data_IF_612670090225
#
_entry.id   IF_612670090225
#
_cell.length_a   1.000
_cell.length_b   1.000
_cell.length_c   1.000
_cell.angle_alpha   90.00
_cell.angle_beta   90.00
_cell.angle_gamma   90.00
#
_symmetry.space_group_name_H-M   'P 1'
#
loop_
_entity.id
_entity.type
_entity.pdbx_description
1 polymer ?
#
# COMPACT_ATOMS: atom_id res chain seq x y z
N UNK A 1 -57.73 15.98 57.29
CA UNK A 1 -56.62 15.20 57.84
C UNK A 1 -55.98 14.33 57.40
N UNK A 2 -54.76 14.18 56.93
CA UNK A 2 -53.91 12.82 56.98
C UNK A 2 -54.12 12.11 56.25
N UNK A 3 -52.63 11.87 54.98
CA UNK A 3 -52.15 10.90 54.74
C UNK A 3 -52.60 9.76 53.92
N UNK A 4 -52.23 9.28 52.77
CA UNK A 4 -51.17 9.18 52.59
C UNK A 4 -51.31 7.51 52.11
N UNK A 5 -51.38 7.03 51.12
CA UNK A 5 -50.15 5.41 50.92
C UNK A 5 -50.19 5.60 49.34
N UNK A 6 -48.67 5.59 49.24
CA UNK A 6 -48.06 5.47 48.16
C UNK A 6 -48.19 4.47 46.98
N UNK A 7 -48.37 4.30 46.01
CA UNK A 7 -48.45 2.78 45.13
C UNK A 7 -47.72 3.41 43.82
N UNK A 8 -46.42 2.79 44.09
CA UNK A 8 -45.03 3.21 43.15
C UNK A 8 -45.35 2.24 41.85
N UNK A 9 -45.99 3.11 40.85
CA UNK A 9 -46.08 2.14 39.44
C UNK A 9 -44.79 2.01 39.05
N UNK A 10 -44.50 0.92 38.50
CA UNK A 10 -42.96 0.51 37.97
C UNK A 10 -43.21 0.35 36.79
N UNK A 11 -42.55 1.70 35.93
CA UNK A 11 -42.46 1.77 34.96
C UNK A 11 -41.67 0.80 34.10
N UNK A 12 -41.88 -0.41 33.34
CA UNK A 12 -41.45 -1.04 32.35
C UNK A 12 -41.11 -0.24 31.67
N UNK A 13 -39.73 0.34 31.28
CA UNK A 13 -39.43 0.93 29.44
C UNK A 13 -38.96 -0.68 29.38
N UNK A 14 -40.03 -1.33 28.17
CA UNK A 14 -39.14 -2.01 27.25
C UNK A 14 -38.60 -1.41 26.34
N UNK A 15 -37.05 -1.66 26.40
CA UNK A 15 -36.13 -1.43 25.56
C UNK A 15 -36.18 -2.31 24.48
N UNK A 16 -37.36 -1.95 23.77
CA UNK A 16 -37.68 -2.96 22.38
C UNK A 16 -36.14 -2.25 21.44
N UNK A 17 -35.36 -3.28 21.49
CA UNK A 17 -33.70 -2.82 20.90
C UNK A 17 -34.32 -3.23 19.65
N UNK A 18 -34.23 -1.40 18.98
CA UNK A 18 -34.26 -1.34 17.77
C UNK A 18 -32.69 -1.93 17.29
N UNK A 19 -32.44 -3.04 16.37
CA UNK A 19 -31.97 -4.08 15.97
C UNK A 19 -32.24 -3.07 14.77
N UNK A 20 -31.51 -2.12 14.16
CA UNK A 20 -30.96 -1.58 12.87
C UNK A 20 -30.65 -2.94 12.19
N UNK A 21 -31.87 -3.47 11.90
CA UNK A 21 -31.75 -4.54 10.43
C UNK A 21 -31.02 -4.00 9.54
N UNK A 22 -29.88 -4.08 9.09
CA UNK A 22 -29.00 -3.94 8.32
C UNK A 22 -29.56 -3.88 7.05
N UNK A 23 -30.54 -2.95 6.18
CA UNK A 23 -30.81 -3.46 5.29
C UNK A 23 -30.30 -4.03 4.14
N UNK A 24 -31.01 -5.66 3.97
CA UNK A 24 -30.36 -6.27 2.63
C UNK A 24 -30.36 -5.14 1.36
N UNK A 25 -29.39 -3.89 1.43
CA UNK A 25 -29.21 -3.40 0.73
C UNK A 25 -28.36 -4.01 -0.84
N UNK A 26 -29.78 -4.28 -1.83
CA UNK A 26 -28.98 -4.71 -3.33
C UNK A 26 -28.10 -3.89 -3.54
N UNK A 27 -26.89 -3.73 -3.15
CA UNK A 27 -25.78 -3.01 -3.83
C UNK A 27 -25.82 -3.64 -5.32
N UNK A 28 -25.38 -2.74 -5.96
CA UNK A 28 -25.28 -3.00 -7.79
C UNK A 28 -23.92 -3.83 -7.65
N UNK A 29 -24.12 -4.89 -8.68
CA UNK A 29 -23.38 -6.11 -9.05
C UNK A 29 -21.66 -5.31 -9.10
N UNK A 30 -20.77 -5.34 -9.15
CA UNK A 30 -19.66 -4.51 -9.07
C UNK A 30 -18.91 -4.54 -10.64
N UNK A 31 -18.79 -2.97 -10.77
CA UNK A 31 -18.82 -2.56 -12.42
C UNK A 31 -17.51 -2.13 -12.76
N UNK A 32 -17.03 -2.69 -13.52
CA UNK A 32 -15.61 -1.45 -14.37
C UNK A 32 -16.18 -0.68 -14.46
N UNK A 33 -15.48 1.11 -14.32
CA UNK A 33 -15.54 2.31 -14.82
C UNK A 33 -16.00 2.21 -15.97
N UNK A 34 -17.40 2.43 -16.89
CA UNK A 34 -17.82 2.51 -18.20
C UNK A 34 -16.69 3.63 -18.82
N UNK A 35 -16.45 4.99 -18.45
CA UNK A 35 -15.34 5.79 -18.59
C UNK A 35 -14.16 5.53 -19.23
N UNK A 36 -13.92 4.72 -18.43
CA UNK A 36 -12.36 4.10 -18.88
C UNK A 36 -12.24 3.26 -20.40
N UNK A 37 -12.03 3.87 -21.39
CA UNK A 37 -11.97 3.28 -22.51
C UNK A 37 -10.46 3.21 -23.16
N UNK A 38 -10.15 2.17 -24.14
CA UNK A 38 -9.03 2.31 -24.71
C UNK A 38 -9.33 3.19 -25.51
N UNK A 39 -8.59 4.17 -25.42
CA UNK A 39 -8.26 5.83 -26.23
C UNK A 39 -7.32 5.35 -28.07
N UNK A 40 -8.07 5.88 -28.55
CA UNK A 40 -7.51 5.95 -30.19
C UNK A 40 -6.20 6.77 -30.54
N UNK A 41 -5.87 7.56 -29.68
CA UNK A 41 -5.20 8.50 -29.98
C UNK A 41 -4.54 9.45 -28.81
N UNK A 42 -3.70 9.64 -29.19
CA UNK A 42 -2.45 11.12 -27.77
C UNK A 42 -4.25 12.04 -27.56
N UNK A 43 -4.66 12.55 -28.62
CA UNK A 43 -5.23 13.69 -28.21
C UNK A 43 -6.79 13.28 -27.37
N UNK A 44 -7.07 11.57 -27.56
CA UNK A 44 -7.97 11.28 -26.49
C UNK A 44 -7.46 11.46 -25.03
N UNK A 45 -6.07 11.40 -24.68
CA UNK A 45 -5.95 11.02 -23.34
C UNK A 45 -5.19 12.26 -22.84
N UNK A 46 -5.12 13.74 -23.62
CA UNK A 46 -4.24 14.60 -23.39
C UNK A 46 -5.13 15.80 -22.46
N UNK A 47 -6.60 15.76 -22.24
CA UNK A 47 -7.42 16.51 -20.95
C UNK A 47 -6.64 15.62 -19.77
N UNK A 48 -6.85 14.66 -19.89
CA UNK A 48 -6.36 13.78 -18.28
C UNK A 48 -4.86 13.98 -17.89
N UNK A 49 -4.10 13.85 -19.44
CA UNK A 49 -2.37 13.99 -19.04
C UNK A 49 -2.43 16.34 -18.72
N UNK A 50 -2.91 16.37 -19.16
CA UNK A 50 -2.79 18.18 -18.46
C UNK A 50 -3.40 17.93 -17.24
N UNK A 51 -4.28 17.56 -16.85
CA UNK A 51 -4.83 17.17 -15.28
C UNK A 51 -3.78 16.61 -14.90
N UNK A 52 -2.74 15.75 -15.17
CA UNK A 52 -2.25 14.90 -14.09
C UNK A 52 -0.72 15.87 -14.17
N UNK A 53 -0.25 16.23 -14.98
CA UNK A 53 0.63 17.04 -14.80
C UNK A 53 0.62 18.89 -14.39
N UNK A 54 -0.55 18.88 -13.73
CA UNK A 54 -1.36 20.27 -13.19
C UNK A 54 -1.10 19.34 -11.28
N UNK A 55 -1.71 18.34 -11.16
CA UNK A 55 -1.93 17.88 -9.79
C UNK A 55 -0.29 17.38 -8.63
N UNK A 56 -0.60 18.53 -8.20
CA UNK A 56 0.25 18.74 -6.83
C UNK A 56 -0.12 17.46 -5.84
N UNK A 57 -1.29 17.32 -5.67
CA UNK A 57 -1.62 16.49 -4.36
C UNK A 57 -1.93 15.03 -4.77
N UNK A 58 -2.14 14.05 -3.75
CA UNK A 58 -2.52 12.49 -4.60
C UNK A 58 -1.32 11.92 -4.51
N UNK A 59 -0.66 10.11 -5.03
CA UNK A 59 -0.11 9.04 -5.08
C UNK A 59 0.96 9.43 -6.35
N UNK A 60 0.46 9.95 -7.08
CA UNK A 60 1.72 10.58 -8.02
C UNK A 60 1.86 12.39 -8.97
N UNK A 61 2.35 13.06 -7.81
CA UNK A 61 1.88 14.67 -7.99
C UNK A 61 2.63 15.06 -9.17
N UNK A 62 2.74 14.77 -10.19
CA UNK A 62 3.50 15.25 -11.43
C UNK A 62 3.31 16.94 -11.41
N UNK A 63 2.72 17.53 -10.83
CA UNK A 63 2.49 19.27 -10.98
C UNK A 63 3.58 19.79 -10.08
N UNK A 64 4.15 19.08 -9.45
CA UNK A 64 5.31 19.47 -8.37
C UNK A 64 6.53 20.11 -9.40
N UNK A 65 6.70 19.71 -10.74
CA UNK A 65 7.45 19.95 -11.46
C UNK A 65 7.14 21.26 -12.05
N UNK A 66 8.37 22.00 -11.75
CA UNK A 66 8.72 23.91 -12.47
C UNK A 66 8.75 23.98 -13.80
N UNK A 67 7.98 25.28 -14.18
CA UNK A 67 8.91 25.61 -15.65
C UNK A 67 10.40 25.35 -15.18
N UNK A 68 10.61 25.39 -16.67
CA UNK A 68 11.96 24.81 -17.29
C UNK A 68 12.67 23.80 -16.48
N UNK A 69 12.48 22.68 -15.58
CA UNK A 69 12.76 21.53 -15.31
C UNK A 69 12.88 20.98 -16.05
N UNK A 70 14.02 19.75 -15.91
CA UNK A 70 14.63 18.76 -16.61
C UNK A 70 13.71 17.62 -15.61
N UNK A 71 13.02 16.83 -15.88
CA UNK A 71 11.83 16.12 -15.75
C UNK A 71 12.38 14.46 -16.17
N UNK A 72 13.12 13.33 -15.20
CA UNK A 72 12.95 11.86 -16.03
C UNK A 72 11.79 11.18 -15.58
N UNK A 73 11.35 10.71 -16.75
CA UNK A 73 10.18 9.31 -16.53
C UNK A 73 10.95 7.96 -16.21
N UNK A 74 11.01 7.22 -15.46
CA UNK A 74 11.01 6.13 -15.44
C UNK A 74 9.85 5.04 -15.53
N UNK A 75 9.51 4.72 -17.01
CA UNK A 75 8.92 4.23 -17.25
C UNK A 75 8.78 2.65 -17.27
N UNK A 76 7.56 1.85 -16.28
CA UNK A 76 7.64 0.51 -16.42
C UNK A 76 7.31 -0.24 -17.63
N UNK A 77 8.27 -1.14 -17.71
CA UNK A 77 8.55 -2.27 -18.73
C UNK A 77 7.02 -2.67 -19.52
N UNK A 78 5.98 -2.40 -19.23
CA UNK A 78 4.55 -2.42 -19.87
C UNK A 78 3.68 -1.09 -20.15
N UNK A 79 4.38 0.11 -19.69
CA UNK A 79 3.69 1.45 -19.45
C UNK A 79 3.17 1.45 -21.63
N UNK A 80 1.97 2.50 -21.56
CA UNK A 80 1.64 2.26 -22.79
C UNK A 80 1.96 3.62 -23.52
N UNK A 81 3.00 3.06 -24.84
CA UNK A 81 3.27 4.13 -25.45
C UNK A 81 2.66 5.83 -25.49
N UNK A 82 1.02 5.70 -25.98
CA UNK A 82 -0.05 6.63 -26.12
C UNK A 82 0.55 7.63 -24.92
N UNK A 83 -0.02 6.65 -23.82
CA UNK A 83 -0.12 7.58 -22.53
C UNK A 83 1.69 7.97 -22.27
N UNK A 84 2.39 7.66 -22.46
CA UNK A 84 3.97 8.02 -22.44
C UNK A 84 3.60 9.28 -23.26
N UNK A 85 3.75 9.30 -24.73
CA UNK A 85 3.21 10.70 -25.64
C UNK A 85 2.14 11.81 -25.27
N UNK A 86 1.23 11.44 -24.42
CA UNK A 86 0.71 12.90 -23.59
C UNK A 86 0.99 13.11 -22.71
N UNK A 87 1.09 12.09 -21.62
CA UNK A 87 2.38 12.78 -20.36
C UNK A 87 3.12 13.98 -20.90
N UNK A 88 4.18 13.33 -21.46
CA UNK A 88 5.25 14.10 -22.58
C UNK A 88 4.75 15.72 -23.00
N UNK A 89 4.01 15.49 -24.01
CA UNK A 89 3.35 16.93 -24.62
C UNK A 89 2.48 17.46 -23.40
N UNK A 90 1.73 17.30 -22.43
CA UNK A 90 1.17 17.93 -21.57
C UNK A 90 2.34 18.60 -20.32
N UNK A 91 3.76 18.00 -19.87
CA UNK A 91 4.63 18.77 -19.58
C UNK A 91 5.36 19.76 -20.55
N UNK A 92 5.73 19.39 -21.43
CA UNK A 92 6.11 20.48 -22.56
C UNK A 92 5.52 21.30 -23.18
N UNK A 93 3.76 21.35 -23.15
CA UNK A 93 2.45 22.77 -22.97
C UNK A 93 2.98 23.34 -21.49
N UNK A 94 3.85 23.11 -20.60
CA UNK A 94 4.37 23.71 -19.18
C UNK A 94 5.61 24.18 -19.43
N UNK A 95 6.50 24.06 -20.71
CA UNK A 95 7.74 24.17 -21.03
C UNK A 95 8.50 23.58 -19.71
N UNK A 96 8.38 21.94 -19.40
CA UNK A 96 9.37 21.39 -18.33
C UNK A 96 9.96 20.33 -19.71
N UNK A 97 10.65 20.07 -19.46
CA UNK A 97 11.94 19.22 -20.38
C UNK A 97 11.84 17.54 -19.64
N UNK A 98 11.29 16.99 -20.11
CA UNK A 98 11.43 14.89 -20.81
C UNK A 98 11.75 14.38 -21.36
N UNK A 99 12.74 13.81 -20.52
CA UNK A 99 12.98 12.36 -20.48
C UNK A 99 12.09 11.27 -19.96
N UNK A 100 12.29 10.68 -20.91
CA UNK A 100 11.63 9.33 -20.73
C UNK A 100 12.39 7.98 -21.43
N UNK A 101 12.23 7.39 -19.95
CA UNK A 101 13.59 6.30 -20.12
C UNK A 101 12.51 4.84 -19.61
N UNK A 102 12.54 4.00 -20.64
CA UNK A 102 11.77 2.81 -20.12
C UNK A 102 12.91 1.65 -19.10
N UNK A 103 12.11 1.02 -17.73
CA UNK A 103 13.43 1.09 -17.07
C UNK A 103 14.36 -0.48 -17.68
N UNK A 104 14.35 -0.95 -18.75
CA UNK A 104 15.06 -2.26 -19.28
C UNK A 104 15.81 -1.16 -20.16
N UNK A 105 15.68 -0.35 -20.38
CA UNK A 105 17.32 0.85 -21.38
C UNK A 105 17.51 0.86 -20.22
N UNK A 106 17.71 1.30 -18.43
CA UNK A 106 18.68 1.58 -18.07
C UNK A 106 19.71 0.34 -17.20
N UNK A 107 19.16 -0.74 -17.63
CA UNK A 107 20.00 -1.96 -17.54
C UNK A 107 20.31 -2.73 -18.48
N UNK A 108 20.59 -2.07 -19.71
CA UNK A 108 20.82 -2.92 -20.94
C UNK A 108 20.07 -4.13 -21.61
N UNK A 109 18.93 -3.83 -21.40
CA UNK A 109 17.61 -5.24 -21.78
C UNK A 109 16.82 -4.87 -23.29
N UNK A 110 16.72 -5.42 -24.30
CA UNK A 110 16.12 -5.58 -25.10
C UNK A 110 14.70 -5.28 -24.62
N UNK A 111 14.05 -4.49 -25.12
CA UNK A 111 11.99 -3.99 -24.41
C UNK A 111 11.51 -5.06 -24.69
N UNK A 112 11.23 -5.83 -25.87
CA UNK A 112 10.60 -6.99 -25.78
C UNK A 112 11.34 -8.47 -25.12
N UNK A 113 12.55 -8.56 -24.60
CA UNK A 113 12.99 -9.50 -23.96
C UNK A 113 12.10 -9.18 -22.44
N UNK A 114 12.40 -7.65 -21.87
CA UNK A 114 12.18 -7.33 -20.92
C UNK A 114 10.47 -7.92 -20.26
N UNK A 115 9.67 -7.61 -21.64
CA UNK A 115 8.33 -7.78 -21.74
C UNK A 115 8.03 -9.42 -21.57
N UNK A 116 8.56 -9.85 -21.96
CA UNK A 116 8.36 -11.41 -21.65
C UNK A 116 9.12 -12.08 -20.50
N UNK A 117 10.18 -11.39 -20.52
CA UNK A 117 10.27 -11.55 -18.60
C UNK A 117 10.09 -11.23 -17.81
N UNK A 118 9.03 -10.56 -17.56
CA UNK A 118 7.94 -9.67 -17.02
C UNK A 118 6.51 -10.54 -16.69
N UNK A 119 6.42 -11.51 -18.14
CA UNK A 119 5.15 -11.71 -18.27
C UNK A 119 5.43 -13.14 -17.77
N UNK A 120 6.51 -14.07 -17.86
CA UNK A 120 6.72 -14.93 -18.11
C UNK A 120 6.99 -15.04 -16.22
N UNK A 121 7.71 -14.11 -15.05
CA UNK A 121 8.21 -14.15 -13.89
C UNK A 121 6.99 -13.21 -13.46
N UNK A 122 6.02 -13.15 -13.81
CA UNK A 122 4.56 -13.20 -13.44
C UNK A 122 4.39 -13.96 -12.65
N UNK A 123 4.01 -13.95 -11.31
CA UNK A 123 3.61 -15.70 -10.41
C UNK A 123 2.50 -15.27 -9.52
N UNK A 124 1.80 -14.00 -9.86
CA UNK A 124 0.33 -13.94 -9.20
C UNK A 124 -0.34 -13.07 -10.06
N UNK A 125 -2.06 -12.82 -9.43
CA UNK A 125 -2.92 -11.87 -10.07
C UNK A 125 -3.64 -11.27 -8.68
N UNK A 126 -4.82 -10.55 -9.40
CA UNK A 126 -5.50 -10.62 -7.87
C UNK A 126 -6.19 -11.46 -7.20
N UNK A 127 -6.18 -12.90 -7.73
CA UNK A 127 -7.06 -13.38 -7.44
C UNK A 127 -6.06 -14.58 -6.03
N UNK A 128 -5.10 -14.41 -6.28
CA UNK A 128 -3.95 -14.50 -5.51
C UNK A 128 -3.70 -14.29 -4.01
N UNK A 129 -4.66 -13.58 -3.43
CA UNK A 129 -3.89 -12.88 -2.47
C UNK A 129 -3.53 -13.59 -1.17
N UNK A 130 -4.23 -14.73 -1.25
CA UNK A 130 -3.24 -15.53 0.19
C UNK A 130 -1.73 -15.65 -0.15
N UNK A 131 -1.10 -15.65 -1.48
CA UNK A 131 0.46 -15.25 -1.71
C UNK A 131 0.99 -13.99 -1.00
N UNK A 132 0.19 -13.09 -0.19
CA UNK A 132 0.52 -12.19 1.36
C UNK A 132 1.67 -13.28 1.60
N UNK A 133 0.96 -14.34 2.37
CA UNK A 133 1.75 -15.34 2.80
C UNK A 133 3.34 -15.12 2.96
N UNK A 134 3.10 -15.84 1.58
CA UNK A 134 4.91 -15.69 1.12
C UNK A 134 5.56 -14.84 1.54
N UNK A 135 5.04 -13.56 1.33
CA UNK A 135 6.00 -12.09 1.90
C UNK A 135 6.07 -12.11 3.52
N UNK A 136 5.47 -12.72 4.03
CA UNK A 136 5.31 -12.81 5.65
C UNK A 136 6.52 -13.66 6.02
N UNK A 137 6.24 -15.31 5.13
CA UNK A 137 7.48 -16.16 5.81
C UNK A 137 8.47 -15.69 5.43
N UNK A 138 9.04 -15.43 3.80
CA UNK A 138 10.34 -14.63 3.34
C UNK A 138 11.01 -13.31 4.14
N UNK A 139 9.91 -12.58 4.55
CA UNK A 139 10.20 -11.04 5.01
C UNK A 139 10.59 -11.16 6.61
N UNK A 140 9.68 -11.88 7.12
CA UNK A 140 9.13 -11.43 9.08
C UNK A 140 10.24 -12.37 9.55
N UNK A 141 10.85 -13.99 9.52
CA UNK A 141 11.72 -14.39 9.51
C UNK A 141 12.76 -14.46 9.62
N UNK A 142 13.88 -14.42 10.57
CA UNK A 142 15.04 -14.14 10.47
C UNK A 142 15.90 -15.39 9.75
N UNK A 143 15.56 -16.61 9.81
CA UNK A 143 16.02 -17.69 8.70
C UNK A 143 14.48 -18.09 8.31
N UNK A 144 14.14 -17.85 6.95
CA UNK A 144 12.99 -17.99 6.17
C UNK A 144 12.92 -19.42 5.79
N UNK A 145 13.88 -19.91 5.84
CA UNK A 145 14.15 -21.86 5.09
C UNK A 145 13.32 -22.59 6.55
N UNK A 146 13.62 -21.83 7.40
CA UNK A 146 12.67 -22.74 8.88
C UNK A 146 11.23 -22.92 8.70
N UNK A 147 10.43 -21.87 8.69
CA UNK A 147 9.17 -21.59 8.61
C UNK A 147 8.62 -22.91 7.25
N UNK A 148 9.41 -22.43 6.09
CA UNK A 148 9.24 -23.25 4.54
C UNK A 148 9.32 -24.67 4.90
N UNK A 149 10.39 -25.45 5.42
CA UNK A 149 10.33 -26.45 5.72
C UNK A 149 9.24 -27.32 6.78
N UNK A 150 9.10 -26.24 7.68
CA UNK A 150 8.17 -26.94 8.84
C UNK A 150 6.88 -26.85 7.86
N UNK A 151 6.09 -26.18 6.92
CA UNK A 151 5.09 -26.19 6.32
C UNK A 151 5.16 -27.12 5.29
N UNK A 152 5.86 -27.43 4.60
CA UNK A 152 6.11 -28.19 3.89
C UNK A 152 5.86 -29.79 4.56
N UNK A 153 6.91 -30.15 5.33
CA UNK A 153 6.45 -31.01 6.52
C UNK A 153 5.15 -31.42 6.92
N UNK A 154 4.34 -30.46 7.32
CA UNK A 154 2.94 -30.29 7.62
C UNK A 154 1.96 -30.23 6.98
N UNK A 155 1.42 -29.43 6.17
CA UNK A 155 0.66 -29.08 5.27
C UNK A 155 1.41 -28.73 3.56
N UNK A 156 1.73 -29.90 3.36
CA UNK A 156 2.22 -29.80 1.74
C UNK A 156 1.22 -29.49 0.62
N UNK A 157 -0.14 -29.51 0.46
CA UNK A 157 -0.95 -28.71 -0.25
C UNK A 157 -0.46 -27.38 -0.03
N UNK A 158 -0.07 -26.54 1.43
CA UNK A 158 -0.39 -25.30 1.35
C UNK A 158 0.97 -24.80 0.99
N UNK A 159 2.33 -25.28 1.05
CA UNK A 159 3.46 -25.62 0.69
C UNK A 159 3.52 -25.35 -0.87
N UNK A 160 3.28 -26.09 -1.33
CA UNK A 160 2.57 -26.56 -2.95
C UNK A 160 2.10 -25.02 -3.68
N UNK A 161 0.83 -24.70 -3.13
CA UNK A 161 0.37 -23.04 -2.85
C UNK A 161 0.98 -22.04 -3.16
N UNK A 162 2.04 -22.38 -2.42
CA UNK A 162 2.25 -21.02 -1.66
C UNK A 162 3.95 -20.90 -2.70
N UNK A 163 4.59 -22.35 -2.56
CA UNK A 163 5.77 -22.06 -2.79
C UNK A 163 6.23 -22.42 -4.49
N UNK A 164 5.43 -23.49 -4.37
CA UNK A 164 5.79 -24.58 -5.82
C UNK A 164 4.56 -23.93 -6.95
N UNK A 165 3.99 -23.04 -7.10
CA UNK A 165 3.16 -22.36 -8.41
C UNK A 165 4.14 -21.25 -8.71
N UNK A 166 4.46 -22.38 -10.29
CA UNK A 166 5.36 -22.14 -11.14
C UNK A 166 5.58 -22.92 -12.34
N UNK A 167 5.41 -22.16 -13.80
CA UNK A 167 6.10 -23.31 -14.94
C UNK A 167 7.48 -22.91 -14.95
N UNK A 168 8.11 -23.81 -15.17
CA UNK A 168 9.68 -23.65 -15.19
C UNK A 168 9.96 -22.68 -16.15
N UNK A 169 10.67 -21.65 -15.75
CA UNK A 169 11.14 -20.41 -16.15
C UNK A 169 11.95 -20.05 -16.90
N UNK A 170 12.38 -20.24 -18.24
CA UNK A 170 13.23 -20.56 -19.11
C UNK A 170 14.55 -19.37 -18.21
N UNK A 171 15.85 -19.97 -17.90
CA UNK A 171 17.06 -19.45 -17.04
C UNK A 171 17.43 -17.95 -17.53
N UNK A 172 17.39 -17.74 -18.86
CA UNK A 172 17.58 -16.69 -19.63
C UNK A 172 16.45 -15.65 -19.31
N UNK A 173 15.37 -15.97 -19.35
CA UNK A 173 14.40 -15.19 -18.81
C UNK A 173 14.37 -14.28 -17.09
N UNK A 174 14.65 -15.12 -16.50
CA UNK A 174 15.00 -15.32 -15.05
C UNK A 174 15.80 -14.29 -14.88
N UNK A 175 17.07 -14.41 -15.85
CA UNK A 175 17.87 -13.94 -15.23
C UNK A 175 17.64 -12.11 -15.83
N UNK A 176 17.01 -11.87 -17.14
CA UNK A 176 16.80 -10.51 -17.62
C UNK A 176 15.77 -10.33 -16.50
N UNK A 177 14.84 -10.73 -15.23
CA UNK A 177 14.13 -10.18 -14.65
C UNK A 177 14.86 -9.55 -13.35
N UNK A 178 15.65 -10.78 -12.87
CA UNK A 178 16.90 -10.45 -12.11
C UNK A 178 16.94 -8.95 -12.20
N UNK A 179 17.70 -8.66 -13.38
CA UNK A 179 18.37 -7.51 -14.39
C UNK A 179 17.44 -6.00 -13.45
N UNK A 180 15.46 -6.36 -14.09
CA UNK A 180 14.81 -5.65 -14.00
C UNK A 180 14.63 -4.98 -12.24
N UNK A 181 14.97 -6.51 -11.52
CA UNK A 181 14.92 -6.35 -10.15
C UNK A 181 14.97 -4.92 -9.49
N UNK A 182 14.35 -4.30 -8.56
CA UNK A 182 14.09 -2.78 -7.55
C UNK A 182 15.65 -2.65 -7.33
N UNK A 183 16.62 -3.38 -6.94
CA UNK A 183 18.18 -2.86 -6.82
C UNK A 183 18.73 -2.59 -7.94
N UNK A 184 18.62 -3.79 -8.73
CA UNK A 184 19.33 -3.52 -10.21
C UNK A 184 19.25 -2.08 -10.55
N UNK A 185 17.90 -1.97 -10.67
CA UNK A 185 17.16 -0.66 -11.14
C UNK A 185 17.36 0.77 -10.27
N UNK A 186 17.81 0.64 -9.40
CA UNK A 186 18.19 2.17 -8.19
C UNK A 186 19.60 2.27 -8.83
N UNK A 187 20.58 1.09 -8.63
CA UNK A 187 22.02 1.36 -9.29
C UNK A 187 22.44 1.77 -10.72
N UNK A 188 21.24 1.27 -11.52
CA UNK A 188 21.26 1.85 -12.49
C UNK A 188 20.77 3.06 -13.03
N UNK A 189 19.91 3.64 -12.17
CA UNK A 189 19.23 5.16 -11.95
C UNK A 189 20.47 5.89 -11.81
N UNK A 190 21.08 5.88 -10.52
CA UNK A 190 22.19 6.56 -9.75
C UNK A 190 22.97 6.43 -11.17
N UNK A 191 23.84 5.88 -11.99
CA UNK A 191 24.46 5.64 -12.66
C UNK A 191 24.33 6.85 -13.97
N UNK A 192 22.96 6.54 -14.10
CA UNK A 192 22.53 7.34 -14.99
C UNK A 192 22.01 9.71 -15.01
N UNK A 193 21.94 9.25 -13.56
CA UNK A 193 21.54 10.36 -13.61
C UNK A 193 23.16 11.16 -12.88
N UNK A 194 23.97 10.65 -12.77
CA UNK A 194 25.84 10.66 -12.21
C UNK A 194 26.43 11.50 -14.07
N UNK A 195 25.66 10.62 -15.16
CA UNK A 195 25.76 10.97 -16.54
C UNK A 195 24.65 12.35 -17.35
N UNK A 196 23.65 12.50 -16.78
CA UNK A 196 22.45 13.72 -16.24
C UNK A 196 22.27 14.77 -15.77
N UNK A 197 23.39 15.32 -15.39
CA UNK A 197 23.27 16.18 -14.41
C UNK A 197 22.46 17.17 -14.19
N UNK A 198 22.07 17.59 -15.54
CA UNK A 198 20.20 18.36 -16.46
C UNK A 198 19.17 18.10 -15.70
N UNK A 199 19.49 16.82 -15.21
CA UNK A 199 17.73 16.08 -14.54
C UNK A 199 17.78 16.48 -13.08
N UNK A 200 16.46 17.19 -12.86
CA UNK A 200 16.05 18.22 -11.77
C UNK A 200 15.33 17.03 -10.68
N UNK A 201 14.61 16.49 -11.47
CA UNK A 201 13.28 15.46 -10.83
C UNK A 201 13.39 14.50 -11.55
N UNK A 202 12.69 13.24 -10.71
CA UNK A 202 12.78 11.96 -10.84
C UNK A 202 11.34 11.39 -10.79
N UNK A 203 10.91 10.95 -11.33
CA UNK A 203 9.67 10.29 -10.77
C UNK A 203 9.86 8.48 -11.62
N UNK A 204 9.73 7.56 -10.51
CA UNK A 204 10.40 6.15 -10.76
C UNK A 204 9.14 4.98 -10.35
N UNK A 205 8.72 4.33 -12.03
CA UNK A 205 7.94 3.24 -12.17
C UNK A 205 6.95 3.39 -11.06
N UNK A 206 6.11 1.68 -11.24
CA UNK A 206 4.90 1.61 -11.14
C UNK A 206 5.28 0.68 -9.92
N UNK A 207 5.78 0.99 -8.71
CA UNK A 207 5.93 0.55 -7.59
C UNK A 207 5.74 1.19 -6.02
N UNK A 208 5.94 0.30 -5.22
CA UNK A 208 5.48 0.81 -3.63
C UNK A 208 7.55 1.33 -3.30
N UNK A 209 7.15 1.20 -2.04
CA UNK A 209 8.09 1.97 -0.89
C UNK A 209 8.95 3.10 -1.05
N UNK A 210 8.76 4.17 -1.76
CA UNK A 210 8.99 5.67 -1.87
C UNK A 210 10.34 5.61 -0.90
N UNK A 211 10.14 5.60 0.16
CA UNK A 211 11.26 5.94 0.86
C UNK A 211 12.40 5.05 1.29
N UNK A 212 12.53 3.37 0.81
CA UNK A 212 13.57 3.11 0.40
C UNK A 212 13.84 3.07 -0.88
N UNK A 213 13.78 3.47 -1.81
CA UNK A 213 14.21 3.87 -3.02
C UNK A 213 14.97 5.23 -3.00
N UNK A 214 14.20 6.38 -2.08
CA UNK A 214 15.07 7.47 -1.77
C UNK A 214 16.20 7.35 -1.61
N UNK A 215 15.97 6.62 -0.40
CA UNK A 215 17.60 6.14 0.16
C UNK A 215 18.44 5.68 -0.72
N UNK A 216 17.87 4.38 -1.26
CA UNK A 216 18.82 3.81 -2.64
C UNK A 216 19.77 4.66 -3.71
N UNK A 217 18.78 5.85 -4.04
CA UNK A 217 19.32 6.92 -5.21
C UNK A 217 20.55 7.58 -4.11
N UNK A 218 20.54 7.64 -2.90
CA UNK A 218 21.91 8.24 -2.31
C UNK A 218 21.77 10.21 -2.44
N UNK A 219 22.83 10.37 -3.19
CA UNK A 219 23.01 12.14 -3.34
C UNK A 219 22.04 12.27 -4.22
N UNK A 220 21.32 11.20 -4.56
CA UNK A 220 20.20 12.01 -5.56
C UNK A 220 19.26 11.68 -5.32
N UNK A 221 18.91 11.41 -4.06
CA UNK A 221 17.46 11.00 -3.73
C UNK A 221 16.65 12.59 -3.34
N UNK A 222 17.42 13.53 -3.32
CA UNK A 222 16.48 14.82 -3.53
C UNK A 222 15.84 14.54 -4.83
N UNK A 223 16.44 14.45 -5.95
CA UNK A 223 15.62 14.69 -7.36
C UNK A 223 14.66 13.56 -7.04
N UNK A 224 14.27 12.93 -6.31
CA UNK A 224 12.81 11.71 -6.36
C UNK A 224 11.64 12.47 -6.14
N UNK A 225 10.95 12.54 -6.67
CA UNK A 225 9.44 13.34 -6.75
C UNK A 225 8.31 12.10 -6.27
N UNK A 226 8.29 11.17 -6.77
CA UNK A 226 7.13 10.24 -6.45
C UNK A 226 6.93 8.77 -7.41
N UNK A 227 6.49 7.64 -7.22
CA UNK A 227 6.57 6.62 -7.90
C UNK A 227 5.83 7.34 -9.37
N UNK A 228 6.03 6.91 -11.00
CA UNK A 228 5.70 6.97 -11.57
C UNK A 228 4.09 6.08 -12.11
N UNK A 229 2.70 6.17 -11.54
CA UNK A 229 1.90 5.18 -11.89
C UNK A 229 0.78 5.49 -13.36
N UNK A 230 0.92 6.55 -13.62
CA UNK A 230 0.55 7.22 -14.88
C UNK A 230 0.88 7.01 -15.89
N UNK A 231 1.19 5.56 -16.17
CA UNK A 231 1.96 4.87 -17.74
C UNK A 231 1.04 4.26 -18.19
N UNK A 232 -0.31 4.39 -18.20
CA UNK A 232 -1.52 3.75 -18.65
C UNK A 232 -2.74 4.34 -18.71
N UNK A 233 -3.48 3.38 -19.50
CA UNK A 233 -4.49 4.50 -19.66
C UNK A 233 -5.80 3.96 -18.25
N UNK A 234 -6.02 3.25 -17.92
CA UNK A 234 -6.44 3.07 -16.33
C UNK A 234 -6.28 3.56 -15.29
N UNK A 235 -4.76 4.05 -15.34
CA UNK A 235 -4.38 4.97 -13.97
C UNK A 235 -4.54 6.58 -14.98
N UNK A 236 -4.10 7.08 -16.05
CA UNK A 236 -4.03 8.61 -15.89
C UNK A 236 -5.83 8.89 -16.77
N UNK A 237 -6.18 7.77 -17.03
CA UNK A 237 -8.06 8.32 -17.88
C UNK A 237 -8.63 8.25 -15.88
N UNK A 238 -8.19 7.70 -15.12
CA UNK A 238 -8.86 7.66 -13.69
C UNK A 238 -9.47 9.40 -13.40
N UNK A 239 -10.26 9.30 -13.02
CA UNK A 239 -11.02 10.73 -12.23
C UNK A 239 -10.29 10.87 -10.81
N UNK A 240 -9.35 10.02 -10.44
CA UNK A 240 -8.47 10.47 -9.42
C UNK A 240 -7.56 11.44 -9.62
N UNK A 241 -7.26 11.66 -11.18
CA UNK A 241 -6.03 12.16 -11.91
C UNK A 241 -6.57 13.88 -11.93
N UNK A 242 -7.87 13.70 -11.72
CA UNK A 242 -8.58 15.04 -12.26
C UNK A 242 -9.47 15.85 -10.59
N UNK A 243 -8.64 15.27 -9.79
CA UNK A 243 -9.48 15.45 -8.38
C UNK A 243 -8.90 16.59 -8.33
N UNK A 244 -9.13 17.87 -7.32
CA UNK A 244 -8.91 18.68 -6.71
C UNK A 244 -8.20 18.63 -5.95
N UNK A 245 -6.45 19.06 -6.08
CA UNK A 245 -5.73 19.23 -5.30
C UNK A 245 -5.62 19.61 -4.17
N UNK A 246 -6.38 20.93 -3.81
CA UNK A 246 -6.29 21.54 -2.55
C UNK A 246 -7.64 21.10 -1.81
N UNK A 247 -8.34 20.27 -2.22
CA UNK A 247 -9.66 19.21 -1.63
C UNK A 247 -8.91 17.58 -1.21
N UNK A 248 -7.81 17.61 -1.89
CA UNK A 248 -7.25 16.19 -1.48
C UNK A 248 -6.50 16.58 -0.05
N UNK A 249 -6.15 17.28 -0.27
CA UNK A 249 -5.07 18.05 0.73
C UNK A 249 -5.81 18.12 2.12
N UNK A 250 -6.96 18.84 1.81
CA UNK A 250 -7.73 19.22 2.66
C UNK A 250 -8.31 18.04 3.54
N UNK A 251 -8.40 17.25 2.61
CA UNK A 251 -9.14 16.00 3.77
C UNK A 251 -7.94 15.21 3.91
N UNK A 252 -6.88 15.19 3.50
CA UNK A 252 -5.96 14.60 4.08
C UNK A 252 -5.43 15.35 5.76
N UNK A 253 -5.66 16.68 5.61
CA UNK A 253 -5.34 17.39 7.07
C UNK A 253 -6.45 17.36 7.55
N UNK A 254 -7.50 17.39 7.47
CA UNK A 254 -8.86 17.11 8.57
C UNK A 254 -8.90 15.58 8.92
N UNK A 255 -8.50 15.18 8.42
CA UNK A 255 -8.09 12.88 8.46
C UNK A 255 -7.00 13.42 9.96
N UNK A 256 -5.92 14.21 9.53
CA UNK A 256 -4.61 13.82 10.44
C UNK A 256 -4.90 14.62 11.54
N UNK A 257 -5.74 15.43 11.47
CA UNK A 257 -5.93 17.02 12.96
C UNK A 257 -5.91 16.15 14.08
N UNK A 258 -7.25 15.18 14.05
CA UNK A 258 -8.13 14.31 15.23
C UNK A 258 -6.86 13.60 15.80
N UNK A 259 -6.08 13.01 14.94
CA UNK A 259 -5.18 11.96 15.51
C UNK A 259 -4.05 12.24 16.48
N UNK A 260 -3.94 13.78 16.68
CA UNK A 260 -2.73 14.14 18.00
C UNK A 260 -3.60 14.05 19.28
N UNK A 261 -4.78 14.02 19.33
CA UNK A 261 -5.77 13.89 20.16
C UNK A 261 -7.04 12.85 20.50
N UNK A 262 -6.25 11.94 20.20
CA UNK A 262 -7.61 10.68 20.20
C UNK A 262 -6.12 9.89 21.58
N UNK A 263 -7.40 9.27 22.49
CA UNK A 263 -6.98 8.21 23.80
C UNK A 263 -7.30 6.79 23.20
N UNK A 264 -8.52 6.31 22.05
CA UNK A 264 -9.06 5.46 21.65
C UNK A 264 -9.58 5.40 20.74
N UNK A 265 -8.93 4.34 19.81
CA UNK A 265 -9.45 4.06 18.25
C UNK A 265 -10.66 2.99 18.43
N UNK A 266 -11.52 3.73 17.84
CA UNK A 266 -12.90 2.07 17.16
C UNK A 266 -13.10 2.09 15.61
N UNK A 267 -13.12 1.18 15.00
CA UNK A 267 -13.14 0.45 13.78
C UNK A 267 -14.40 -0.48 13.51
N UNK A 268 -15.21 0.05 13.28
CA UNK A 268 -16.38 -0.88 12.53
C UNK A 268 -16.77 -0.90 11.18
N UNK A 269 -16.92 -2.41 10.44
CA UNK A 269 -17.45 -2.04 8.90
C UNK A 269 -18.98 -3.30 8.40
N UNK A 270 -19.49 -3.17 7.43
CA UNK A 270 -20.22 -4.07 7.18
C UNK A 270 -20.02 -5.49 7.06
N UNK A 271 -18.44 -5.70 6.97
CA UNK A 271 -18.20 -7.18 6.52
C UNK A 271 -17.50 -7.49 7.89
N UNK A 272 -17.81 -6.89 8.73
CA UNK A 272 -17.62 -7.42 10.60
C UNK A 272 -16.51 -7.19 11.08
N UNK A 273 -15.25 -6.26 10.65
CA UNK A 273 -14.70 -5.58 11.11
C UNK A 273 -15.29 -4.56 12.39
N UNK A 274 -14.57 -5.39 13.58
CA UNK A 274 -14.92 -4.49 14.94
C UNK A 274 -13.87 -4.47 15.94
N UNK A 275 -13.08 -3.40 15.63
CA UNK A 275 -12.01 -3.43 16.54
C UNK A 275 -11.33 -2.21 17.43
N UNK A 276 -10.68 -2.75 18.57
CA UNK A 276 -10.54 -1.17 19.76
C UNK A 276 -8.98 -1.27 19.55
N UNK A 277 -8.22 0.29 19.70
CA UNK A 277 -6.66 -0.03 20.69
C UNK A 277 -6.80 1.29 21.56
N UNK A 278 -6.25 1.49 22.36
CA UNK A 278 -6.20 2.45 23.10
C UNK A 278 -5.02 3.22 22.55
N UNK A 279 -4.48 4.54 22.89
CA UNK A 279 -3.56 5.83 22.38
C UNK A 279 -3.13 6.36 23.69
N UNK A 280 -2.05 6.60 24.47
CA UNK A 280 -2.02 7.35 25.33
C UNK A 280 -1.16 8.86 24.54
N UNK A 281 -0.79 9.79 25.05
CA UNK A 281 -0.84 10.68 24.47
C UNK A 281 0.88 10.97 23.71
N UNK A 282 1.64 10.71 23.91
CA UNK A 282 2.80 10.42 23.66
C UNK A 282 2.75 9.78 22.19
N UNK A 283 2.33 8.53 22.52
CA UNK A 283 1.84 7.72 20.72
C UNK A 283 0.56 8.58 20.02
N UNK A 284 0.04 8.57 20.69
CA UNK A 284 -0.73 10.34 19.11
C UNK A 284 -0.75 10.61 18.88
N UNK A 285 0.77 11.47 19.74
CA UNK A 285 1.37 12.74 19.15
C UNK A 285 2.22 12.20 18.00
N UNK A 286 3.34 10.79 18.49
CA UNK A 286 4.12 9.86 17.58
C UNK A 286 3.25 9.44 16.03
N UNK A 287 1.95 9.18 16.68
CA UNK A 287 1.03 8.65 15.42
C UNK A 287 0.95 9.88 14.23
N UNK A 288 0.62 11.00 15.01
CA UNK A 288 0.50 12.14 14.23
C UNK A 288 1.23 12.71 13.23
N UNK A 289 2.84 12.57 14.03
CA UNK A 289 3.33 13.25 13.33
C UNK A 289 4.07 12.27 12.20
N UNK A 290 3.74 11.08 12.26
CA UNK A 290 4.34 10.04 11.17
C UNK A 290 3.47 9.52 10.46
N UNK A 291 2.09 9.86 10.59
CA UNK A 291 1.20 9.44 9.80
C UNK A 291 1.18 10.22 8.34
N UNK A 292 1.68 10.97 8.29
CA UNK A 292 1.50 11.82 6.55
C UNK A 292 2.53 11.23 5.45
N UNK A 293 2.24 10.66 4.73
CA UNK A 293 2.65 10.35 3.19
C UNK A 293 1.67 10.60 1.84
N UNK A 294 2.24 11.76 1.44
CA UNK A 294 1.11 12.12 0.50
C UNK A 294 0.50 11.25 -0.47
N UNK A 295 -0.57 11.23 -0.62
CA UNK A 295 -2.01 10.39 -1.19
C UNK A 295 -1.75 8.54 -0.40
N UNK A 296 -1.29 8.64 0.66
CA UNK A 296 -0.86 7.48 1.28
C UNK A 296 -0.76 7.65 3.00
N UNK A 297 -1.60 7.63 3.49
CA UNK A 297 -1.89 7.97 4.91
C UNK A 297 -1.68 7.15 5.68
N UNK A 298 -0.65 6.66 6.64
CA UNK A 298 -0.60 5.82 7.64
C UNK A 298 -1.53 5.84 8.59
N UNK A 299 -2.85 5.29 8.94
CA UNK A 299 -3.64 5.34 9.89
C UNK A 299 -3.58 4.12 10.91
N UNK A 300 -2.54 4.01 10.81
CA UNK A 300 -2.84 2.85 11.50
C UNK A 300 -0.81 3.04 12.50
N UNK A 301 -1.39 3.02 13.94
CA UNK A 301 0.37 3.87 14.77
C UNK A 301 1.66 3.19 14.07
N UNK A 302 1.48 1.44 13.96
CA UNK A 302 2.56 0.67 13.58
C UNK A 302 3.36 1.23 12.97
N UNK A 303 2.50 1.63 11.16
CA UNK A 303 3.05 1.95 10.01
C UNK A 303 3.17 3.39 10.21
N UNK A 304 3.23 3.67 10.82
CA UNK A 304 3.38 5.78 10.99
C UNK A 304 4.80 6.20 11.76
N UNK A 305 5.22 4.62 12.70
CA UNK A 305 6.14 4.87 13.32
C UNK A 305 7.08 4.18 13.36
N UNK A 306 8.57 4.48 13.89
CA UNK A 306 9.59 3.20 13.49
C UNK A 306 10.26 4.18 12.02
N UNK A 307 10.47 5.48 11.85
CA UNK A 307 10.40 5.69 10.90
C UNK A 307 11.10 7.40 10.75
N UNK A 308 11.35 7.92 9.55
CA UNK A 308 11.41 9.21 9.58
C UNK A 308 10.68 10.05 8.82
N UNK A 309 9.47 10.60 9.69
CA UNK A 309 8.37 11.31 8.85
C UNK A 309 8.33 12.14 7.95
N UNK A 310 7.67 12.55 6.47
CA UNK A 310 7.39 13.12 5.79
C UNK A 310 7.27 14.32 5.71
N UNK A 311 7.96 15.59 6.06
CA UNK A 311 7.53 17.18 5.56
C UNK A 311 5.88 17.24 5.39
N UNK A 312 5.12 17.87 6.11
CA UNK A 312 4.14 18.43 5.52
C UNK A 312 4.04 19.52 4.84
N UNK A 313 5.38 20.44 4.86
CA UNK A 313 5.43 21.92 4.15
C UNK A 313 6.64 21.39 2.87
N UNK A 314 7.70 20.56 2.95
CA UNK A 314 8.74 20.18 2.45
C UNK A 314 8.44 18.99 1.47
N UNK A 315 7.43 18.56 1.17
CA UNK A 315 7.61 16.87 0.90
C UNK A 315 8.11 17.38 -0.73
N UNK A 316 8.39 15.85 -0.99
CA UNK A 316 8.57 15.03 -0.26
C UNK A 316 9.92 14.52 0.53
N UNK A 317 10.78 15.81 1.02
CA UNK A 317 11.44 16.04 2.02
C UNK A 317 11.41 15.33 3.36
N UNK A 318 12.07 14.30 4.23
CA UNK A 318 12.05 13.72 5.38
C UNK A 318 12.30 14.55 6.64
N UNK A 319 11.59 14.45 7.29
CA UNK A 319 12.19 14.96 8.79
C UNK A 319 13.73 14.48 9.42
N UNK A 320 14.53 15.36 9.55
CA UNK A 320 15.45 14.74 10.52
C UNK A 320 15.35 14.10 11.87
N UNK A 321 14.53 14.44 12.42
CA UNK A 321 13.65 13.51 13.64
C UNK A 321 13.07 12.27 13.59
N UNK A 322 14.03 10.96 14.06
CA UNK A 322 13.73 10.22 14.31
C UNK A 322 11.93 10.01 15.07
N UNK A 323 10.76 9.19 14.05
CA UNK A 323 9.72 9.20 15.52
C UNK A 323 9.90 7.61 15.53
N UNK A 324 10.03 7.40 17.23
CA UNK A 324 10.13 5.68 18.11
C UNK A 324 8.95 4.86 17.41
N UNK A 325 9.22 3.74 17.40
CA UNK A 325 8.37 2.64 16.94
C UNK A 325 7.37 2.55 18.15
N UNK A 326 6.43 2.76 18.08
CA UNK A 326 4.82 1.95 18.95
C UNK A 326 4.09 0.71 18.39
N UNK A 327 4.02 -0.21 19.49
CA UNK A 327 3.30 -1.26 19.17
C UNK A 327 1.61 -1.42 20.11
N UNK A 328 0.71 -1.53 19.34
CA UNK A 328 -0.34 -1.00 19.72
C UNK A 328 -1.05 -2.58 20.17
N UNK A 329 -1.76 -2.67 20.95
CA UNK A 329 -2.22 -4.16 21.70
C UNK A 329 -4.01 -4.06 21.10
N UNK A 330 -4.12 -4.76 19.80
CA UNK A 330 -5.86 -4.54 19.61
C UNK A 330 -6.12 -5.11 20.22
N UNK A 331 -7.57 -5.05 20.11
CA UNK A 331 -8.22 -6.13 20.34
C UNK A 331 -9.77 -5.97 19.81
N UNK A 332 -10.35 -7.38 19.39
CA UNK A 332 -11.18 -7.60 18.53
C UNK A 332 -11.28 -8.24 17.20
N UNK A 333 -12.16 -8.16 16.14
CA UNK A 333 -11.98 -8.53 14.98
C UNK A 333 -11.70 -8.38 13.78
N UNK A 334 -11.23 -8.76 12.83
CA UNK A 334 -10.56 -7.70 11.69
C UNK A 334 -11.72 -8.65 10.42
N UNK A 335 -12.09 -8.21 9.54
CA UNK A 335 -12.89 -9.03 8.65
C UNK A 335 -12.44 -8.65 7.62
N UNK A 336 -12.53 -9.32 6.24
CA UNK A 336 -12.46 -8.74 4.91
C UNK A 336 -12.32 -9.71 4.05
N UNK A 337 -12.26 -9.29 2.47
CA UNK A 337 -11.94 -10.14 1.54
C UNK A 337 -11.00 -9.99 0.75
N UNK A 338 -10.01 -9.25 0.92
CA UNK A 338 -8.52 -8.59 0.20
C UNK A 338 -7.76 -8.41 1.47
N UNK A 339 -6.20 -8.05 0.54
CA UNK A 339 -5.22 -7.90 0.93
C UNK A 339 -4.33 -6.65 0.22
N UNK A 340 -3.57 -6.80 0.76
CA UNK A 340 -2.57 -5.98 -0.24
C UNK A 340 -1.92 -6.78 -1.64
N UNK A 341 -2.35 -8.11 -1.72
CA UNK A 341 -1.95 -8.69 -2.94
C UNK A 341 -2.96 -9.12 -3.68
N UNK A 342 -4.28 -9.06 -3.30
CA UNK A 342 -5.80 -9.52 -3.87
C UNK A 342 -6.36 -10.35 -3.22
N UNK A 343 -7.40 -10.42 -3.58
CA UNK A 343 -8.83 -11.36 -3.08
C UNK A 343 -8.73 -12.38 -2.57
N UNK A 344 -9.24 -12.94 -1.45
CA UNK A 344 -10.00 -14.17 -0.90
C UNK A 344 -11.27 -14.67 -0.80
N UNK A 345 -11.47 -15.56 -0.19
CA UNK A 345 -13.35 -15.51 0.61
C UNK A 345 -13.18 -15.23 2.01
N UNK A 346 -13.89 -14.62 2.41
CA UNK A 346 -14.05 -13.63 3.62
C UNK A 346 -13.34 -14.64 4.51
N UNK A 347 -12.25 -13.24 5.19
CA UNK A 347 -12.22 -14.07 6.55
C UNK A 347 -12.50 -13.25 7.76
N UNK A 348 -11.92 -13.82 8.92
CA UNK A 348 -12.30 -13.26 10.44
C UNK A 348 -11.53 -13.38 10.97
N UNK A 349 -10.35 -12.56 11.63
CA UNK A 349 -9.44 -12.47 12.27
C UNK A 349 -9.32 -12.20 13.72
N UNK A 350 -9.59 -12.87 14.86
CA UNK A 350 -10.36 -12.47 15.77
C UNK A 350 -8.52 -12.10 16.59
N UNK A 351 -8.65 -10.74 17.48
CA UNK A 351 -7.03 -10.59 18.31
C UNK A 351 -7.79 -10.35 19.45
N UNK A 352 -6.61 -10.57 20.59
CA UNK A 352 -6.57 -10.19 21.87
C UNK A 352 -5.34 -10.12 22.24
N UNK A 353 -5.81 -8.70 23.00
CA UNK A 353 -4.45 -7.87 23.90
C UNK A 353 -3.21 -7.71 22.37
N UNK A 354 -3.60 -7.52 21.33
CA UNK A 354 -2.54 -7.89 20.03
C UNK A 354 -2.00 -9.15 19.90
N UNK A 355 -3.07 -10.18 20.07
CA UNK A 355 -2.54 -11.69 19.77
C UNK A 355 -3.72 -12.23 18.92
N UNK A 356 -3.40 -12.89 17.21
CA UNK A 356 -4.26 -13.46 17.02
C UNK A 356 -4.79 -14.89 17.60
N UNK A 357 -5.86 -14.96 17.99
CA UNK A 357 -6.78 -16.20 18.99
C UNK A 357 -7.47 -16.99 18.58
N UNK A 358 -7.89 -16.42 17.20
CA UNK A 358 -8.65 -17.32 16.05
C UNK A 358 -9.10 -16.92 15.10
N UNK A 359 -8.94 -17.37 14.24
CA UNK A 359 -9.48 -17.14 12.25
C UNK A 359 -10.19 -18.23 11.50
N UNK A 360 -11.05 -17.68 11.20
CA UNK A 360 -12.59 -18.35 10.64
C UNK A 360 -12.46 -18.35 9.30
N UNK A 361 -12.55 -18.74 8.32
CA UNK A 361 -12.98 -18.15 6.66
C UNK A 361 -11.79 -18.32 5.94
N UNK A 362 -11.60 -17.59 4.99
CA UNK A 362 -10.26 -17.01 4.38
C UNK A 362 -9.92 -18.05 3.37
N UNK A 363 -10.33 -18.93 3.11
CA UNK A 363 -9.80 -20.27 1.97
C UNK A 363 -8.51 -20.93 2.05
N UNK A 364 -7.62 -20.34 1.42
CA UNK A 364 -6.02 -20.92 1.59
C UNK A 364 -5.16 -19.70 2.24
N UNK A 365 -5.83 -18.41 2.48
CA UNK A 365 -5.40 -17.81 3.29
C UNK A 365 -5.69 -18.08 4.69
N UNK A 366 -6.90 -18.55 5.45
CA UNK A 366 -7.16 -18.45 6.23
C UNK A 366 -6.51 -19.96 7.02
N UNK A 367 -6.37 -20.88 5.68
CA UNK A 367 -5.51 -22.14 6.15
C UNK A 367 -4.31 -21.72 6.62
N UNK A 368 -3.49 -21.11 5.74
CA UNK A 368 -1.79 -20.36 6.02
C UNK A 368 -2.08 -19.83 7.64
N UNK A 369 -2.85 -19.10 8.28
CA UNK A 369 -2.85 -18.46 9.10
C UNK A 369 -3.35 -19.58 10.23
N UNK A 370 -4.50 -20.20 10.17
CA UNK A 370 -4.82 -21.45 11.05
C UNK A 370 -3.24 -22.05 11.50
N UNK A 371 -2.78 -22.34 10.27
CA UNK A 371 -1.47 -23.44 10.19
C UNK A 371 -0.31 -22.32 11.12
N UNK A 372 0.09 -21.26 10.56
CA UNK A 372 0.87 -20.58 11.16
C UNK A 372 1.10 -20.13 12.62
N UNK A 373 -0.49 -20.51 12.45
CA UNK A 373 -0.57 -20.24 14.77
C UNK A 373 -0.36 -21.09 15.64
N UNK A 374 -0.18 -22.29 14.77
CA UNK A 374 0.92 -23.49 15.49
C UNK A 374 2.10 -23.36 15.31
N UNK A 375 3.07 -22.95 14.52
CA UNK A 375 4.51 -22.63 14.24
C UNK A 375 5.25 -22.63 16.05
N UNK A 376 6.11 -23.29 16.17
CA UNK A 376 6.49 -23.32 17.86
C UNK A 376 7.08 -21.73 18.24
N UNK A 377 6.78 -21.31 18.94
CA UNK A 377 6.93 -19.57 19.74
C UNK A 377 6.56 -18.91 19.02
N UNK A 378 5.35 -18.92 17.86
CA UNK A 378 5.21 -17.88 17.04
C UNK A 378 4.61 -16.47 17.96
N UNK A 379 4.03 -16.55 18.85
CA UNK A 379 3.43 -15.09 19.92
C UNK A 379 4.88 -15.02 20.75
N UNK A 380 5.94 -16.03 20.98
CA UNK A 380 6.88 -15.69 21.82
C UNK A 380 8.07 -14.90 21.34
N UNK A 381 8.65 -15.14 20.03
CA UNK A 381 9.54 -14.76 19.25
C UNK A 381 9.53 -13.39 18.97
N UNK A 382 10.50 -12.20 19.01
CA UNK A 382 10.89 -11.28 18.66
C UNK A 382 11.07 -11.01 17.43
N UNK A 383 10.56 -10.84 16.77
CA UNK A 383 10.82 -10.76 14.91
C UNK A 383 11.95 -9.33 14.54
N UNK A 384 12.71 -9.41 13.58
CA UNK A 384 13.19 -8.68 12.63
C UNK A 384 12.51 -7.30 12.99
N UNK A 385 13.53 -5.98 13.73
CA UNK A 385 12.61 -5.00 13.50
C UNK A 385 11.12 -4.53 15.02
N UNK A 386 11.08 -5.96 15.31
CA UNK A 386 10.14 -5.85 16.45
C UNK A 386 11.14 -5.48 18.01
N UNK A 387 10.71 -4.70 19.05
CA UNK A 387 10.91 -4.95 20.50
C UNK A 387 10.25 -5.79 21.49
N UNK A 388 9.50 -6.07 20.77
CA UNK A 388 8.01 -6.62 21.45
C UNK A 388 7.81 -8.46 21.28
N UNK A 389 7.99 -9.22 22.22
CA UNK A 389 7.75 -10.72 21.54
C UNK A 389 6.33 -11.17 20.76
N UNK A 390 6.21 -11.70 19.85
CA UNK A 390 5.25 -12.00 19.51
C UNK A 390 3.92 -11.24 18.67
N UNK A 391 4.61 -9.89 18.37
CA UNK A 391 4.56 -8.93 17.76
C UNK A 391 4.97 -9.10 15.98
N UNK A 392 4.55 -10.81 15.31
CA UNK A 392 5.05 -11.35 14.16
C UNK A 392 4.33 -10.29 13.43
N UNK A 393 5.31 -10.27 12.12
CA UNK A 393 3.65 -9.61 10.95
C UNK A 393 2.74 -10.17 10.26
N UNK A 394 2.28 -11.28 11.04
CA UNK A 394 0.68 -11.20 10.97
C UNK A 394 -0.24 -10.14 11.13
N UNK A 395 0.53 -9.12 12.31
CA UNK A 395 -0.28 -8.66 12.93
C UNK A 395 0.21 -7.31 12.18
N UNK A 396 1.14 -7.17 11.45
CA UNK A 396 1.19 -5.68 10.55
C UNK A 396 0.22 -5.78 9.16
N UNK A 397 -0.86 -6.06 9.42
CA UNK A 397 -1.72 -5.46 8.64
C UNK A 397 -1.75 -4.28 7.66
N UNK A 398 -1.07 -4.53 6.45
CA UNK A 398 -0.72 -3.33 5.65
C UNK A 398 -1.68 -2.38 5.50
#
# INVERSE_FOLDING_TARGET
MKRSLITTGVLIVILIGLAVSAEKRNYPEPRFPSYVRSPKSVDEIMPFARAAVRQTGGRTPLGRVNEGTTVLLVADTLAEELVLQAIKRAYEERRVKVQIVPEYELVDVKGEEARRAKEATRDSTSEDGYLEARTWIEGRFSDPEAPKRWLKERRPDLYKAVFERGKEIDPRLKSIAEKLSRQNLAEALVKYLDQHSEVQAVFFQRSGGRSDLKRMLGRHGEKFLGNFMLDNRWEVMNKAVTFPADVWKLAEERTIEPVAWLDQVHVDDPEGTNFTFDVDETQAQAWASGVYQQGHLYMFPHHATGRFPYSRVEYPALRKEYNPRFLLKVNGVFAGDSNHYGFFPRIEVHVKNGYVTEVKGGGTYGELWREFLKYPKINEATYPFHTEPGYGGFMSLP
#
